data_IF_792131920080
#
_entry.id   IF_792131920080
#
_cell.length_a   1.000
_cell.length_b   1.000
_cell.length_c   1.000
_cell.angle_alpha   90.00
_cell.angle_beta   90.00
_cell.angle_gamma   90.00
#
_symmetry.space_group_name_H-M   'P 1'
#
loop_
_entity.id
_entity.type
_entity.pdbx_description
1 polymer ?
#
# COMPACT_ATOMS: atom_id res chain seq x y z
N UNK A 1 22.71 -8.98 -24.71
CA UNK A 1 22.21 -8.60 -23.87
C UNK A 1 21.16 -7.43 -24.20
N UNK A 2 19.99 -7.54 -23.21
CA UNK A 2 19.15 -6.80 -23.42
C UNK A 2 19.43 -5.23 -23.65
N UNK A 3 19.33 -4.39 -24.44
CA UNK A 3 19.70 -2.79 -24.76
C UNK A 3 19.34 -2.40 -23.62
N UNK A 4 20.29 -1.02 -22.89
CA UNK A 4 19.77 -0.28 -21.94
C UNK A 4 18.80 1.05 -22.32
N UNK A 5 17.77 1.32 -21.58
CA UNK A 5 17.15 1.61 -21.90
C UNK A 5 17.33 3.23 -21.96
N UNK A 6 16.69 4.19 -22.92
CA UNK A 6 17.38 5.84 -23.51
C UNK A 6 16.75 6.21 -21.98
N UNK A 7 15.90 6.14 -21.11
CA UNK A 7 15.37 7.12 -20.04
C UNK A 7 16.00 6.27 -18.95
N UNK A 8 16.77 6.39 -17.63
CA UNK A 8 17.22 5.37 -16.52
C UNK A 8 16.35 6.31 -15.57
N UNK A 9 15.26 5.21 -15.29
CA UNK A 9 13.91 5.57 -14.38
C UNK A 9 14.78 4.97 -13.06
N UNK A 10 15.54 4.15 -12.78
CA UNK A 10 16.56 3.87 -11.70
C UNK A 10 16.44 4.54 -10.13
N UNK A 11 16.55 6.02 -10.14
CA UNK A 11 16.82 7.01 -9.49
C UNK A 11 15.56 7.02 -9.37
N UNK A 12 14.51 6.98 -10.34
CA UNK A 12 12.68 7.55 -9.44
C UNK A 12 12.52 6.51 -9.22
N UNK A 13 12.84 5.15 -9.59
CA UNK A 13 11.87 3.93 -9.13
C UNK A 13 12.82 3.98 -7.40
N UNK A 14 13.84 4.27 -7.07
CA UNK A 14 14.74 3.64 -6.06
C UNK A 14 13.67 5.06 -5.45
N UNK A 15 13.81 6.26 -5.34
CA UNK A 15 13.13 6.94 -4.41
C UNK A 15 11.52 6.59 -4.11
N UNK A 16 10.56 6.23 -4.90
CA UNK A 16 9.41 6.11 -5.23
C UNK A 16 9.54 4.53 -4.03
N UNK A 17 10.28 3.74 -4.27
CA UNK A 17 10.26 2.34 -3.52
C UNK A 17 10.50 2.60 -2.17
N UNK A 18 11.49 3.73 -1.83
CA UNK A 18 11.99 3.68 -0.53
C UNK A 18 10.98 4.78 0.39
N UNK A 19 9.79 5.99 -0.77
CA UNK A 19 8.53 6.00 0.14
C UNK A 19 7.60 5.28 0.18
N UNK A 20 7.77 4.00 -0.63
CA UNK A 20 6.90 3.16 -0.57
C UNK A 20 6.88 2.28 0.55
N UNK A 21 8.22 1.49 0.62
CA UNK A 21 8.77 0.72 2.11
C UNK A 21 8.03 1.76 3.04
N UNK A 22 8.72 2.71 3.45
CA UNK A 22 8.92 3.85 4.61
C UNK A 22 6.93 4.11 4.65
N UNK A 23 6.29 4.20 3.85
CA UNK A 23 5.13 4.63 4.09
C UNK A 23 4.15 3.60 4.46
N UNK A 24 4.64 2.28 4.40
CA UNK A 24 4.04 1.07 4.01
C UNK A 24 4.23 0.54 6.04
N UNK A 25 5.63 0.44 6.17
CA UNK A 25 5.82 0.44 7.74
C UNK A 25 5.59 1.16 8.89
N UNK A 26 5.26 2.89 8.33
CA UNK A 26 5.08 3.22 9.41
C UNK A 26 3.60 3.22 9.49
N UNK A 27 2.75 3.22 8.46
CA UNK A 27 1.28 2.54 8.83
C UNK A 27 1.13 1.21 9.85
N UNK A 28 1.65 0.00 9.01
CA UNK A 28 1.76 -1.35 9.73
C UNK A 28 2.56 -0.94 11.46
N UNK A 29 3.05 -0.01 11.61
CA UNK A 29 3.44 0.49 13.20
C UNK A 29 2.18 0.71 13.65
N UNK A 30 1.57 1.53 13.12
CA UNK A 30 0.40 2.80 13.47
C UNK A 30 -0.73 1.46 13.78
N UNK A 31 -0.87 0.33 12.80
CA UNK A 31 -1.81 -0.74 12.93
C UNK A 31 -1.62 -2.22 13.73
N UNK A 32 -0.30 -1.86 14.61
CA UNK A 32 0.14 -3.22 15.03
C UNK A 32 -0.07 -2.42 16.58
N UNK A 33 0.07 -1.09 17.22
CA UNK A 33 -0.35 -0.66 17.93
C UNK A 33 -1.98 -0.09 18.76
N UNK A 34 -2.74 -0.63 17.37
CA UNK A 34 -4.11 -0.81 17.51
C UNK A 34 -4.68 -1.95 18.47
N UNK A 35 -3.44 -2.99 19.00
CA UNK A 35 -3.82 -4.01 19.76
C UNK A 35 -3.36 -4.16 21.10
N UNK A 36 -3.51 -3.79 21.80
CA UNK A 36 -3.24 -4.40 23.46
C UNK A 36 -3.01 -5.90 23.12
N UNK A 37 -2.16 -6.70 24.29
CA UNK A 37 -2.26 -7.75 23.99
C UNK A 37 -3.34 -8.74 25.36
N UNK A 38 -3.82 -9.23 24.11
CA UNK A 38 -4.81 -9.80 24.51
C UNK A 38 -6.13 -9.27 24.00
N UNK A 39 -6.18 -8.12 23.40
CA UNK A 39 -7.21 -7.41 22.66
C UNK A 39 -7.54 -8.02 21.49
N UNK A 40 -8.70 -8.44 20.90
CA UNK A 40 -9.25 -9.32 20.12
C UNK A 40 -10.09 -8.04 19.52
N UNK A 41 -10.79 -6.86 20.03
CA UNK A 41 -11.74 -6.22 19.36
C UNK A 41 -10.66 -5.45 18.39
N UNK A 42 -11.97 -5.03 17.25
CA UNK A 42 -11.13 -4.12 15.84
C UNK A 42 -11.51 -3.11 16.17
N UNK A 43 -10.38 -1.72 15.95
CA UNK A 43 -10.70 -0.65 16.20
C UNK A 43 -9.96 0.09 14.69
N UNK A 44 -11.11 1.19 14.50
CA UNK A 44 -10.40 1.82 13.74
C UNK A 44 -9.11 2.83 13.71
N UNK A 45 -8.25 2.16 13.21
CA UNK A 45 -6.78 3.06 12.71
C UNK A 45 -7.52 4.78 12.76
N UNK A 46 -6.80 5.48 13.55
CA UNK A 46 -6.68 6.93 13.48
C UNK A 46 -4.42 7.12 13.50
N UNK A 47 -4.56 8.59 12.32
CA UNK A 47 -3.86 8.93 12.72
C UNK A 47 -2.69 8.49 11.19
N UNK A 48 -2.16 9.35 10.64
CA UNK A 48 -0.80 9.23 8.97
C UNK A 48 -2.38 9.56 8.69
N UNK A 49 -1.81 8.62 6.98
CA UNK A 49 -2.62 8.87 6.30
C UNK A 49 -4.24 7.95 6.63
N UNK A 50 -4.24 7.50 7.68
CA UNK A 50 -5.50 7.13 7.70
C UNK A 50 -6.69 7.46 7.95
N UNK A 51 -6.76 8.67 8.25
CA UNK A 51 -7.94 9.85 7.59
C UNK A 51 -8.09 10.21 6.81
N UNK A 52 -7.61 10.04 5.60
CA UNK A 52 -7.70 9.76 4.32
C UNK A 52 -8.24 8.58 3.06
N UNK A 53 -7.46 7.72 3.54
CA UNK A 53 -7.25 6.49 3.18
C UNK A 53 -7.58 5.60 4.04
N UNK A 54 -8.52 3.95 3.75
CA UNK A 54 -9.32 3.40 4.69
C UNK A 54 -7.46 2.28 4.46
N UNK A 55 -6.91 2.38 3.66
CA UNK A 55 -5.86 1.51 3.66
C UNK A 55 -4.78 1.90 3.20
N UNK A 56 -3.93 2.81 3.83
CA UNK A 56 -2.69 3.75 3.38
C UNK A 56 -1.60 2.75 2.94
N UNK A 57 -1.20 2.20 3.96
CA UNK A 57 -0.21 0.69 4.00
C UNK A 57 -0.21 -0.51 1.97
N UNK A 58 -1.95 -0.05 1.83
CA UNK A 58 -1.83 -0.44 0.53
C UNK A 58 -1.35 0.14 -0.17
N UNK A 59 -1.90 1.69 -0.32
CA UNK A 59 -1.04 2.63 -1.38
C UNK A 59 0.34 2.52 -1.71
N UNK A 60 0.53 2.65 -0.53
CA UNK A 60 2.32 2.59 -0.16
C UNK A 60 2.93 1.24 -0.69
N UNK A 61 2.23 0.00 -0.35
CA UNK A 61 2.44 -1.05 -1.15
C UNK A 61 2.32 -1.10 -2.72
N UNK A 62 1.55 -0.58 -3.14
CA UNK A 62 1.49 -0.48 -4.86
C UNK A 62 2.61 0.50 -5.31
N UNK A 63 2.71 1.75 -4.54
CA UNK A 63 3.86 2.45 -4.92
C UNK A 63 5.24 2.07 -4.86
N UNK A 64 5.52 1.43 -3.82
CA UNK A 64 6.98 0.27 -3.90
C UNK A 64 7.10 -0.84 -4.59
N UNK A 65 6.02 -1.26 -5.25
CA UNK A 65 6.09 -2.22 -6.42
C UNK A 65 6.27 -1.56 -7.69
N UNK A 66 5.26 -0.28 -7.97
CA UNK A 66 5.72 0.29 -9.12
C UNK A 66 7.11 1.37 -9.40
N UNK A 67 7.91 1.43 -7.73
CA UNK A 67 9.37 1.85 -7.72
C UNK A 67 10.41 0.19 -8.07
N UNK A 68 9.83 -0.52 -7.98
CA UNK A 68 10.68 -1.76 -8.59
C UNK A 68 10.05 -1.92 -9.76
N UNK A 69 8.86 -1.80 -10.54
CA UNK A 69 8.80 -1.66 -12.01
C UNK A 69 9.53 -0.73 -12.74
N UNK A 70 9.76 0.37 -12.05
CA UNK A 70 10.57 1.61 -12.85
C UNK A 70 12.08 0.82 -12.53
N UNK A 71 12.51 0.43 -11.39
CA UNK A 71 13.73 -0.15 -11.74
C UNK A 71 14.21 -1.06 -12.96
N UNK A 72 13.35 -2.34 -12.97
CA UNK A 72 13.72 -3.42 -13.58
C UNK A 72 12.85 -3.27 -15.47
N UNK A 73 12.20 -2.11 -15.21
CA UNK A 73 11.72 -1.68 -16.61
C UNK A 73 11.55 -3.06 -17.64
N UNK A 74 10.89 -4.23 -17.03
CA UNK A 74 10.13 -5.30 -17.92
C UNK A 74 9.22 -5.37 -17.66
N UNK A 75 8.56 -5.52 -18.70
CA UNK A 75 7.26 -6.44 -19.36
C UNK A 75 6.68 -7.21 -17.84
N UNK A 76 7.18 -7.88 -17.39
CA UNK A 76 7.31 -8.93 -15.86
C UNK A 76 6.79 -7.98 -14.59
N UNK A 77 7.80 -7.28 -14.44
CA UNK A 77 7.72 -6.44 -13.45
C UNK A 77 6.30 -5.63 -13.65
N UNK A 78 5.94 -5.02 -14.35
CA UNK A 78 5.10 -4.25 -14.57
C UNK A 78 3.43 -4.61 -14.84
N UNK A 79 3.20 -6.05 -15.25
CA UNK A 79 2.24 -6.75 -15.15
C UNK A 79 1.75 -7.38 -13.66
N UNK A 80 3.08 -7.53 -12.78
CA UNK A 80 3.37 -7.65 -11.45
C UNK A 80 2.64 -6.91 -10.75
N UNK A 81 2.97 -5.54 -10.79
CA UNK A 81 2.63 -4.63 -10.30
C UNK A 81 1.29 -4.03 -10.17
N UNK A 82 0.59 -3.97 -11.17
CA UNK A 82 -1.09 -3.81 -12.02
C UNK A 82 -1.41 -4.91 -11.58
N UNK A 83 -1.00 -6.30 -11.36
CA UNK A 83 -1.66 -7.24 -10.99
C UNK A 83 -1.98 -7.35 -8.95
N UNK A 84 -1.03 -6.50 -8.66
CA UNK A 84 -0.94 -6.23 -6.75
C UNK A 84 -1.65 -4.94 -6.72
N UNK A 85 -1.57 -4.29 -7.61
CA UNK A 85 -2.68 -3.11 -7.68
C UNK A 85 -4.02 -3.46 -7.17
N UNK A 86 -4.51 -3.65 -8.88
CA UNK A 86 -6.27 -4.43 -9.05
C UNK A 86 -6.31 -5.15 -7.42
N UNK A 87 -5.48 -6.01 -6.80
CA UNK A 87 -5.53 -6.94 -5.84
C UNK A 87 -6.06 -6.43 -4.36
N UNK A 88 -5.37 -5.62 -4.35
CA UNK A 88 -4.88 -4.80 -3.17
C UNK A 88 -6.22 -3.57 -2.78
N UNK A 89 -6.61 -3.25 -4.49
CA UNK A 89 -7.57 -2.11 -4.73
C UNK A 89 -9.08 -2.60 -4.07
N UNK A 90 -8.58 -3.82 -4.61
CA UNK A 90 -10.24 -4.81 -4.40
C UNK A 90 -10.10 -5.10 -2.66
N UNK A 91 -9.29 -5.77 -2.25
CA UNK A 91 -9.40 -5.95 -0.54
C UNK A 91 -9.83 -4.69 -0.02
N UNK A 92 -9.02 -3.27 -0.47
CA UNK A 92 -9.33 -2.19 0.14
C UNK A 92 -11.25 -2.00 0.17
N UNK A 93 -11.48 -2.23 -0.89
CA UNK A 93 -12.93 -2.15 -0.89
C UNK A 93 -13.49 -3.37 -0.38
N UNK A 94 -13.53 -4.52 -0.34
CA UNK A 94 -13.90 -5.41 0.87
C UNK A 94 -13.61 -5.06 2.38
N UNK A 95 -12.81 -4.58 2.70
CA UNK A 95 -11.77 -3.91 4.33
C UNK A 95 -13.54 -2.88 4.68
N UNK A 96 -13.33 -1.82 3.35
CA UNK A 96 -14.53 -0.92 3.78
C UNK A 96 -15.70 -1.09 4.21
N UNK A 97 -16.13 -2.26 2.86
CA UNK A 97 -17.35 -2.92 3.31
C UNK A 97 -17.48 -3.25 4.24
N UNK A 98 -16.59 -3.73 5.06
CA UNK A 98 -16.22 -4.48 5.95
C UNK A 98 -16.39 -3.94 7.11
N UNK A 99 -15.84 -2.94 7.31
CA UNK A 99 -15.49 -1.43 8.57
C UNK A 99 -17.17 -1.20 8.82
N UNK A 100 -18.11 -0.71 7.44
CA UNK A 100 -19.24 0.17 7.32
C UNK A 100 -20.70 -1.03 7.91
N UNK A 101 -20.14 -2.07 7.54
CA UNK A 101 -21.07 -3.30 8.10
C UNK A 101 -21.22 -3.82 9.82
N UNK A 102 -19.42 -3.08 10.38
CA UNK A 102 -18.96 -3.13 11.83
C UNK A 102 -18.97 -2.30 12.79
N UNK A 103 -19.26 -0.65 12.02
CA UNK A 103 -19.09 0.37 12.80
C UNK A 103 -20.48 1.16 12.42
N UNK A 104 -21.24 1.62 12.69
CA UNK A 104 -22.40 2.29 12.41
C UNK A 104 -21.95 3.63 11.98
N UNK A 105 -20.91 4.19 12.75
CA UNK A 105 -20.12 6.13 13.14
C UNK A 105 -19.18 5.88 11.26
N UNK A 106 -18.67 4.65 11.17
CA UNK A 106 -18.22 4.92 9.77
C UNK A 106 -18.31 5.79 8.74
N UNK A 107 -17.49 6.85 8.27
CA UNK A 107 -17.58 7.72 7.47
C UNK A 107 -18.22 6.64 5.74
N UNK A 108 -19.09 7.22 5.60
CA UNK A 108 -19.75 6.96 3.97
C UNK A 108 -19.20 7.07 3.09
#
# INVERSE_FOLDING_TARGET
GLSEPSIDLKYLGIVLFLIGISGNFYHHCILSQLRAKGDKEYKIPKGGLFELVICPHYLFEILGFLGISLISQTLYSFSTTLGIAVYLMCRGYVTRKWYMSKFEDFPK
#
